data_IF_147585407506
#
_entry.id   IF_147585407506
#
_cell.length_a   1.000
_cell.length_b   1.000
_cell.length_c   1.000
_cell.angle_alpha   90.00
_cell.angle_beta   90.00
_cell.angle_gamma   90.00
#
_symmetry.space_group_name_H-M   'P 1'
#
loop_
_entity.id
_entity.type
_entity.pdbx_description
1 polymer ?
#
# COMPACT_ATOMS: atom_id res chain seq x y z
N UNK A 1 5.37 -27.22 -19.51
CA UNK A 1 6.81 -27.12 -18.92
C UNK A 1 6.84 -25.44 -18.14
N UNK A 2 6.36 -25.64 -16.89
CA UNK A 2 7.16 -24.27 -15.93
C UNK A 2 8.62 -24.71 -15.66
N UNK A 3 9.09 -23.58 -16.51
CA UNK A 3 10.33 -23.59 -16.41
C UNK A 3 10.53 -22.75 -14.81
N UNK A 4 11.15 -23.28 -14.05
CA UNK A 4 11.44 -22.82 -12.57
C UNK A 4 12.74 -21.76 -12.61
N UNK A 5 12.12 -20.20 -12.62
CA UNK A 5 13.13 -19.86 -12.11
C UNK A 5 14.56 -20.33 -11.49
N UNK A 6 15.33 -20.29 -11.34
CA UNK A 6 16.57 -20.84 -10.74
C UNK A 6 17.04 -19.66 -9.49
N UNK A 7 17.34 -20.47 -8.02
CA UNK A 7 18.08 -19.62 -7.18
C UNK A 7 18.82 -18.08 -7.39
N UNK A 8 19.86 -18.58 -8.25
CA UNK A 8 20.38 -17.49 -8.77
C UNK A 8 19.47 -15.98 -9.69
N UNK A 9 18.68 -16.44 -10.33
CA UNK A 9 17.69 -15.49 -10.86
C UNK A 9 16.96 -15.13 -10.06
N UNK A 10 16.75 -15.91 -9.04
CA UNK A 10 15.82 -15.23 -7.48
C UNK A 10 16.43 -14.37 -6.99
N UNK A 11 17.75 -14.53 -6.98
CA UNK A 11 18.76 -13.72 -6.14
C UNK A 11 18.79 -12.41 -7.07
N UNK A 12 19.29 -12.48 -7.97
CA UNK A 12 19.57 -11.77 -8.91
C UNK A 12 18.45 -10.24 -8.98
N UNK A 13 16.97 -10.98 -9.63
CA UNK A 13 16.01 -10.44 -9.43
C UNK A 13 15.55 -9.35 -7.94
N UNK A 14 15.70 -10.44 -6.71
CA UNK A 14 15.65 -9.38 -5.66
C UNK A 14 16.80 -8.39 -5.47
N UNK A 15 18.11 -8.53 -5.36
CA UNK A 15 19.02 -7.28 -5.18
C UNK A 15 18.52 -6.63 -6.44
N UNK A 16 18.35 -6.86 -7.14
CA UNK A 16 17.45 -5.60 -8.45
C UNK A 16 16.84 -4.89 -8.12
N UNK A 17 15.91 -5.58 -7.84
CA UNK A 17 14.84 -4.90 -6.89
C UNK A 17 15.29 -4.00 -5.52
N UNK A 18 16.01 -4.40 -4.72
CA UNK A 18 16.19 -3.58 -3.66
C UNK A 18 16.98 -2.60 -3.91
N UNK A 19 18.08 -2.77 -4.83
CA UNK A 19 19.27 -1.94 -5.08
C UNK A 19 18.98 -0.33 -6.00
N UNK A 20 17.67 -0.68 -6.51
CA UNK A 20 16.67 0.15 -7.32
C UNK A 20 15.86 0.87 -6.46
N UNK A 21 15.66 0.64 -5.45
CA UNK A 21 14.19 1.65 -4.58
C UNK A 21 15.46 2.78 -3.99
N UNK A 22 14.63 3.58 -4.50
CA UNK A 22 15.25 5.06 -3.83
C UNK A 22 14.31 5.63 -2.83
N UNK A 23 14.78 5.82 -1.68
CA UNK A 23 13.45 6.82 -0.83
C UNK A 23 13.77 7.91 -0.79
N UNK A 24 14.52 8.41 -1.61
CA UNK A 24 14.89 9.91 -1.59
C UNK A 24 13.86 10.47 -2.65
N UNK A 25 13.45 9.79 -3.92
CA UNK A 25 13.05 9.77 -4.96
C UNK A 25 11.27 10.08 -4.30
N UNK A 26 11.33 8.98 -3.56
CA UNK A 26 9.64 9.16 -2.75
C UNK A 26 9.67 10.19 -1.81
N UNK A 27 10.17 10.34 -1.01
CA UNK A 27 9.70 11.71 -0.19
C UNK A 27 10.01 12.43 -1.17
N UNK A 28 10.33 13.09 -1.93
CA UNK A 28 10.96 14.39 -2.96
C UNK A 28 9.12 14.44 -3.77
N UNK A 29 8.65 12.94 -4.28
CA UNK A 29 7.20 12.93 -5.04
C UNK A 29 6.29 13.49 -3.59
N UNK A 30 6.52 13.39 -2.50
CA UNK A 30 5.42 13.23 -1.41
C UNK A 30 5.64 14.66 -1.12
N UNK A 31 7.03 15.28 -0.76
CA UNK A 31 6.68 16.86 -1.01
C UNK A 31 6.46 17.87 -1.82
N UNK A 32 6.56 17.49 -3.28
CA UNK A 32 5.93 17.53 -4.31
C UNK A 32 4.40 17.63 -3.91
N UNK A 33 3.86 16.69 -3.89
CA UNK A 33 2.60 16.21 -4.16
C UNK A 33 1.33 16.86 -3.00
N UNK A 34 2.03 16.81 -1.77
CA UNK A 34 2.03 17.77 -0.31
C UNK A 34 1.51 18.92 -0.92
N UNK A 35 3.10 19.77 -1.62
CA UNK A 35 2.87 20.79 -1.70
C UNK A 35 1.76 21.57 -2.61
N UNK A 36 1.54 20.77 -4.09
CA UNK A 36 0.57 20.88 -4.38
C UNK A 36 -0.85 20.79 -4.18
N UNK A 37 -1.50 20.27 -3.09
CA UNK A 37 -3.06 19.94 -2.27
C UNK A 37 -3.01 21.09 -1.10
N UNK A 38 -1.96 21.74 -0.21
CA UNK A 38 -1.98 21.79 0.80
C UNK A 38 -1.20 23.16 0.96
N UNK A 39 -2.23 24.44 1.26
CA UNK A 39 -1.78 25.90 1.42
C UNK A 39 -1.04 25.69 2.69
N UNK A 40 0.00 27.04 3.35
CA UNK A 40 0.96 26.94 4.93
C UNK A 40 -0.04 27.11 5.63
N UNK A 41 -1.26 27.17 5.48
CA UNK A 41 -2.14 27.34 6.68
C UNK A 41 -2.69 26.12 6.92
N UNK A 42 -3.25 25.32 6.20
CA UNK A 42 -3.59 23.96 6.23
C UNK A 42 -2.72 23.05 6.38
N UNK A 43 -1.11 23.00 5.92
CA UNK A 43 0.12 22.57 6.60
C UNK A 43 0.20 22.69 7.76
N UNK A 44 0.20 23.77 8.40
CA UNK A 44 0.55 24.09 9.92
C UNK A 44 -0.29 23.45 10.41
N UNK A 45 -1.79 23.31 10.44
CA UNK A 45 -3.02 22.90 10.72
C UNK A 45 -2.71 20.91 11.10
N UNK A 46 -2.33 20.69 9.75
CA UNK A 46 -1.81 18.75 9.87
C UNK A 46 -0.78 19.02 10.73
N UNK A 47 0.26 19.46 10.62
CA UNK A 47 1.55 19.39 11.53
C UNK A 47 0.98 19.41 13.18
N UNK A 48 0.14 20.24 13.60
CA UNK A 48 -0.57 19.89 14.66
C UNK A 48 -1.27 18.63 15.23
N UNK A 49 -1.64 17.91 14.27
CA UNK A 49 -2.11 16.30 14.09
C UNK A 49 -1.08 15.33 14.46
N UNK A 50 0.28 15.72 13.43
CA UNK A 50 1.21 15.01 13.13
C UNK A 50 1.86 15.11 14.65
N UNK A 51 2.07 16.03 15.51
CA UNK A 51 2.75 16.55 16.31
C UNK A 51 1.86 15.95 17.77
N UNK A 52 1.03 15.41 17.81
CA UNK A 52 0.22 15.04 19.03
C UNK A 52 0.42 13.79 19.39
N UNK A 53 0.66 13.75 20.68
CA UNK A 53 1.28 12.47 21.02
C UNK A 53 0.62 11.19 20.88
N UNK A 54 -0.94 11.49 21.37
CA UNK A 54 -2.47 10.33 20.56
C UNK A 54 -2.43 9.91 19.10
N UNK A 55 -1.94 10.56 18.38
CA UNK A 55 -1.89 10.31 16.83
C UNK A 55 -0.78 9.94 16.78
N UNK A 56 0.80 10.17 17.23
CA UNK A 56 1.79 9.40 17.02
C UNK A 56 1.79 8.18 17.49
N UNK A 57 0.84 7.92 18.21
CA UNK A 57 0.85 6.52 19.03
C UNK A 57 0.14 5.50 17.94
N UNK A 58 -0.50 5.82 16.97
CA UNK A 58 -1.06 5.35 15.82
C UNK A 58 -0.22 5.17 14.66
N UNK A 59 0.49 6.13 14.28
CA UNK A 59 1.85 6.29 13.11
C UNK A 59 2.80 5.24 13.67
N UNK A 60 3.21 5.07 14.87
CA UNK A 60 4.01 4.23 15.71
C UNK A 60 3.58 2.99 15.62
N UNK A 61 2.67 2.18 15.63
CA UNK A 61 1.66 1.15 15.28
C UNK A 61 2.12 0.60 13.80
N UNK A 62 1.65 1.60 13.38
CA UNK A 62 1.83 1.47 11.55
C UNK A 62 3.11 1.14 11.17
N UNK A 63 4.15 1.96 11.41
CA UNK A 63 5.62 1.89 11.38
C UNK A 63 5.53 0.40 11.75
N UNK A 64 5.50 0.10 12.91
CA UNK A 64 5.93 -1.30 13.47
C UNK A 64 5.04 -2.70 12.72
N UNK A 65 4.10 -2.29 12.54
CA UNK A 65 3.49 -3.74 11.65
C UNK A 65 4.05 -3.82 10.52
N UNK A 66 4.52 -2.38 10.02
CA UNK A 66 5.00 -2.13 8.19
C UNK A 66 5.97 -3.29 8.32
N UNK A 67 7.19 -3.63 9.45
CA UNK A 67 8.56 -4.15 9.56
C UNK A 67 8.60 -5.33 9.01
N UNK A 68 9.38 -6.07 8.14
CA UNK A 68 9.15 -7.72 8.27
C UNK A 68 9.32 -8.35 9.61
N UNK A 69 9.57 -8.29 10.11
CA UNK A 69 9.72 -8.95 11.70
C UNK A 69 8.15 -9.21 11.88
N UNK A 70 7.88 -8.33 11.78
CA UNK A 70 5.99 -7.80 12.06
C UNK A 70 5.04 -9.10 11.36
N UNK A 71 5.77 -9.69 10.47
CA UNK A 71 5.07 -10.24 9.03
C UNK A 71 5.02 -11.73 9.95
N UNK A 72 5.73 -12.56 10.72
CA UNK A 72 5.82 -13.52 11.47
C UNK A 72 4.72 -13.48 12.15
N UNK A 73 4.78 -12.21 13.20
CA UNK A 73 3.47 -12.13 14.51
C UNK A 73 1.71 -11.97 13.45
N UNK A 74 2.45 -11.43 12.55
CA UNK A 74 0.81 -11.29 12.01
C UNK A 74 0.30 -12.50 11.72
N UNK A 75 1.24 -13.58 10.69
CA UNK A 75 0.98 -14.82 10.61
C UNK A 75 0.30 -15.41 11.47
N UNK A 76 0.89 -15.22 12.82
CA UNK A 76 0.50 -16.16 13.89
C UNK A 76 -1.21 -15.48 14.65
N UNK A 77 -1.31 -13.65 14.71
CA UNK A 77 -1.95 -13.52 14.38
C UNK A 77 -3.49 -14.02 13.78
N UNK A 78 -3.11 -13.84 12.42
CA UNK A 78 -4.28 -14.50 11.43
C UNK A 78 -4.90 -15.83 11.68
N UNK A 79 -3.77 -16.47 11.98
CA UNK A 79 -4.07 -18.14 12.52
C UNK A 79 -4.67 -18.29 13.74
N UNK A 80 -4.55 -17.48 14.46
CA UNK A 80 -5.55 -17.13 15.54
C UNK A 80 -6.75 -16.62 15.50
N UNK A 81 -7.18 -15.44 14.72
CA UNK A 81 -8.39 -15.01 15.01
C UNK A 81 -9.76 -15.53 14.18
N UNK A 82 -9.90 -17.06 13.70
CA UNK A 82 -11.01 -17.57 13.95
C UNK A 82 -12.01 -18.15 15.23
N UNK A 83 -10.28 -18.57 16.38
CA UNK A 83 -10.92 -18.83 17.47
C UNK A 83 -11.10 -17.49 18.95
N UNK A 84 -10.51 -16.74 18.17
CA UNK A 84 -10.91 -14.94 18.68
C UNK A 84 -11.47 -13.88 17.88
N UNK A 85 -12.11 -14.13 17.73
CA UNK A 85 -13.35 -13.33 16.26
C UNK A 85 -13.52 -12.01 17.02
N UNK A 86 -13.03 -10.86 16.11
CA UNK A 86 -13.15 -9.30 16.37
C UNK A 86 -14.56 -9.18 16.71
N UNK A 87 -15.24 -8.28 17.77
CA UNK A 87 -16.35 -8.13 18.00
C UNK A 87 -17.04 -7.47 16.67
N UNK A 88 -18.20 -7.39 16.26
CA UNK A 88 -19.02 -6.71 15.05
C UNK A 88 -18.53 -4.96 15.22
N UNK A 89 -18.65 -4.44 16.41
CA UNK A 89 -18.27 -3.14 16.78
C UNK A 89 -16.70 -2.78 16.21
N UNK A 90 -15.91 -3.67 16.74
CA UNK A 90 -14.43 -3.69 16.12
C UNK A 90 -14.43 -3.31 14.72
N UNK A 91 -15.22 -4.73 14.06
CA UNK A 91 -15.22 -4.49 12.59
C UNK A 91 -15.69 -3.25 11.86
N UNK A 92 -16.90 -2.44 12.18
CA UNK A 92 -17.36 -1.72 11.89
C UNK A 92 -16.42 -0.58 11.84
N UNK A 93 -15.72 -0.14 13.14
CA UNK A 93 -14.46 0.56 13.01
C UNK A 93 -13.36 0.34 12.16
N UNK A 94 -12.81 -0.44 11.62
CA UNK A 94 -11.79 -1.07 10.83
C UNK A 94 -12.53 -0.84 9.07
N UNK A 95 -13.89 -1.06 9.05
CA UNK A 95 -14.01 -0.78 7.72
C UNK A 95 -14.39 0.82 7.71
N UNK A 96 -14.71 1.82 8.76
CA UNK A 96 -15.00 3.28 8.92
C UNK A 96 -13.41 3.42 8.27
N UNK A 97 -12.40 3.13 9.17
CA UNK A 97 -11.03 3.49 8.76
C UNK A 97 -10.69 3.24 7.23
N UNK A 98 -10.78 2.14 7.58
CA UNK A 98 -11.00 1.90 5.68
C UNK A 98 -11.18 2.62 4.60
N UNK A 99 -12.30 3.09 5.42
CA UNK A 99 -13.37 4.15 4.11
C UNK A 99 -12.48 5.59 3.91
N UNK A 100 -12.08 5.96 5.52
CA UNK A 100 -11.78 6.97 5.63
C UNK A 100 -10.61 7.47 5.15
N UNK A 101 -9.43 6.67 5.21
CA UNK A 101 -8.19 6.41 4.82
C UNK A 101 -7.99 6.09 3.16
N UNK A 102 -9.12 5.48 2.95
CA UNK A 102 -9.19 4.47 1.01
C UNK A 102 -8.19 4.07 1.14
N UNK A 103 -7.73 3.03 1.75
CA UNK A 103 -6.79 1.86 1.92
C UNK A 103 -7.05 0.86 0.82
N UNK A 104 -8.08 0.42 1.06
CA UNK A 104 -8.10 -0.62 0.03
C UNK A 104 -8.38 -0.20 -1.47
N UNK A 105 -9.00 0.82 -1.77
CA UNK A 105 -9.39 1.44 -2.88
C UNK A 105 -8.13 2.10 -3.40
N UNK A 106 -6.99 2.39 -2.52
CA UNK A 106 -6.18 3.14 -3.28
C UNK A 106 -5.06 1.75 -3.41
N UNK A 107 -4.62 0.48 -2.77
CA UNK A 107 -3.99 -0.38 -2.88
C UNK A 107 -4.34 -1.31 -4.36
N UNK A 108 -5.64 -1.34 -4.64
CA UNK A 108 -6.00 -1.53 -5.66
C UNK A 108 -5.42 -0.64 -6.95
N UNK A 109 -5.56 0.63 -6.81
CA UNK A 109 -5.48 1.33 -7.79
C UNK A 109 -3.93 0.77 -7.92
N UNK A 110 -3.11 1.01 -7.04
CA UNK A 110 -1.57 0.88 -6.68
C UNK A 110 -1.25 0.13 -7.66
N UNK A 111 -1.40 -1.37 -7.19
CA UNK A 111 -1.52 -2.44 -7.23
C UNK A 111 -1.31 -2.85 -8.89
N UNK A 112 -2.78 -3.23 -9.42
CA UNK A 112 -3.42 -2.65 -10.68
C UNK A 112 -2.47 -1.56 -11.69
N UNK A 113 -1.83 -0.47 -11.35
CA UNK A 113 -1.11 0.29 -12.31
C UNK A 113 0.22 -0.02 -12.10
N UNK A 114 0.68 -0.59 -11.01
CA UNK A 114 2.20 -1.75 -10.90
C UNK A 114 2.04 -3.03 -12.00
N UNK A 115 0.95 -3.18 -11.88
CA UNK A 115 0.83 -4.85 -12.78
C UNK A 115 1.06 -4.64 -14.61
N UNK A 116 -0.10 -3.30 -14.70
CA UNK A 116 -0.49 -2.89 -15.95
C UNK A 116 1.10 -2.56 -16.19
N UNK A 117 2.07 -1.65 -16.14
CA UNK A 117 3.10 -0.81 -16.30
C UNK A 117 3.74 -2.25 -16.08
N UNK A 118 3.77 -3.06 -15.71
CA UNK A 118 5.40 -4.25 -15.92
C UNK A 118 4.56 -5.22 -17.25
N UNK A 119 3.76 -5.21 -17.30
CA UNK A 119 2.50 -6.38 -18.08
C UNK A 119 3.15 -5.37 -19.82
N UNK A 120 2.97 -4.30 -20.03
CA UNK A 120 2.96 -3.76 -20.98
C UNK A 120 4.42 -3.26 -21.62
N UNK A 121 4.80 -3.17 -20.44
CA UNK A 121 6.37 -2.67 -20.77
C UNK A 121 7.34 -4.26 -21.18
N UNK A 122 7.34 -5.35 -20.42
CA UNK A 122 7.41 -6.51 -20.55
C UNK A 122 6.98 -6.99 -22.00
N UNK A 123 5.83 -6.79 -22.25
CA UNK A 123 5.10 -7.21 -23.83
C UNK A 123 5.87 -5.92 -25.00
N UNK A 124 6.26 -4.70 -24.95
CA UNK A 124 6.84 -3.82 -25.73
C UNK A 124 8.21 -4.41 -25.57
N UNK A 125 8.73 -5.16 -25.22
CA UNK A 125 10.11 -5.63 -25.35
C UNK A 125 10.14 -6.90 -25.62
N UNK A 126 9.15 -7.84 -25.32
CA UNK A 126 9.09 -9.14 -26.06
C UNK A 126 7.98 -9.68 -26.90
N UNK A 127 7.54 -8.49 -27.15
CA UNK A 127 6.70 -8.94 -28.41
C UNK A 127 5.93 -10.16 -28.49
N UNK A 128 5.29 -10.78 -27.14
CA UNK A 128 4.41 -12.22 -26.97
C UNK A 128 3.38 -12.16 -27.21
N UNK A 129 2.64 -10.93 -26.95
CA UNK A 129 0.99 -11.16 -26.92
C UNK A 129 0.80 -10.05 -28.05
N UNK A 130 -0.46 -10.18 -28.29
CA UNK A 130 -1.11 -9.11 -29.09
C UNK A 130 -1.56 -8.15 -28.19
N UNK A 131 -2.14 -7.19 -28.72
CA UNK A 131 -3.22 -5.88 -27.41
C UNK A 131 -4.16 -6.61 -26.65
N UNK A 132 -4.99 -7.37 -27.66
CA UNK A 132 -6.05 -7.93 -27.11
C UNK A 132 -6.02 -8.98 -25.59
N UNK A 133 -4.64 -9.99 -26.45
CA UNK A 133 -4.61 -11.02 -25.75
C UNK A 133 -3.71 -10.19 -24.10
N UNK A 134 -2.85 -9.38 -24.31
CA UNK A 134 -2.59 -8.61 -23.02
C UNK A 134 -3.47 -8.25 -22.29
N UNK A 135 -4.71 -7.64 -23.17
CA UNK A 135 -5.71 -6.98 -22.11
C UNK A 135 -6.72 -7.91 -21.44
N UNK A 136 -6.64 -9.26 -22.10
CA UNK A 136 -7.67 -10.10 -21.28
C UNK A 136 -6.48 -10.79 -20.42
N UNK A 137 -5.34 -11.03 -20.11
CA UNK A 137 -4.64 -11.36 -19.10
C UNK A 137 -4.43 -10.25 -17.86
N UNK A 138 -3.87 -9.27 -18.25
CA UNK A 138 -4.61 -7.78 -17.38
C UNK A 138 -5.14 -7.75 -16.74
N UNK A 139 -7.14 -7.80 -17.42
CA UNK A 139 -8.05 -8.20 -16.67
C UNK A 139 -8.67 -8.96 -15.77
N UNK A 140 -7.96 -10.28 -16.35
CA UNK A 140 -8.07 -11.91 -15.77
C UNK A 140 -7.14 -11.51 -14.13
N UNK A 141 -5.92 -10.98 -14.42
CA UNK A 141 -5.41 -11.17 -13.13
C UNK A 141 -5.75 -9.82 -12.11
N UNK A 142 -6.03 -8.64 -12.80
CA UNK A 142 -6.73 -7.93 -11.63
C UNK A 142 -8.32 -7.84 -11.25
N UNK A 143 -8.74 -8.55 -11.94
CA UNK A 143 -9.93 -9.32 -10.96
C UNK A 143 -10.09 -10.48 -10.16
N UNK A 144 -8.85 -11.25 -10.18
CA UNK A 144 -8.27 -12.01 -9.03
C UNK A 144 -7.82 -11.10 -7.82
N UNK A 145 -6.76 -10.17 -8.12
CA UNK A 145 -6.47 -9.52 -7.00
C UNK A 145 -7.22 -8.47 -6.29
N UNK A 146 -7.81 -8.14 -6.72
CA UNK A 146 -9.23 -7.33 -6.06
C UNK A 146 -10.22 -7.68 -5.01
N UNK A 147 -10.11 -9.56 -5.20
CA UNK A 147 -10.95 -10.06 -4.45
C UNK A 147 -10.55 -10.30 -2.96
N UNK A 148 -9.00 -10.36 -2.91
CA UNK A 148 -8.44 -10.47 -1.55
C UNK A 148 -8.17 -9.45 -0.95
N UNK A 149 -7.80 -7.87 -1.59
CA UNK A 149 -7.07 -7.14 -0.90
C UNK A 149 -7.47 -6.08 0.00
N UNK A 150 -9.43 -6.09 0.02
CA UNK A 150 -9.62 -5.99 0.67
C UNK A 150 -9.90 -6.56 2.64
N UNK A 151 -10.00 -7.99 2.67
CA UNK A 151 -9.70 -9.00 3.22
C UNK A 151 -8.32 -8.62 3.95
N UNK A 152 -7.27 -8.53 3.15
CA UNK A 152 -5.73 -7.88 3.64
C UNK A 152 -5.78 -7.13 4.44
N UNK A 153 -6.37 -5.88 3.30
CA UNK A 153 -6.09 -4.04 4.55
C UNK A 153 -6.68 -4.66 5.41
N UNK A 154 -8.35 -5.17 5.72
CA UNK A 154 -9.06 -5.45 7.35
C UNK A 154 -8.22 -6.06 8.33
N UNK A 155 -7.41 -7.17 7.59
CA UNK A 155 -6.93 -8.05 8.99
C UNK A 155 -5.26 -7.30 9.23
N UNK A 156 -5.18 -6.34 8.05
CA UNK A 156 -3.67 -5.85 8.67
C UNK A 156 -3.79 -4.54 10.04
N UNK A 157 -5.14 -4.32 9.41
CA UNK A 157 -5.51 -2.94 10.04
C UNK A 157 -6.40 -3.67 11.89
N UNK A 158 -6.94 -4.68 11.61
CA UNK A 158 -6.86 -5.80 12.86
C UNK A 158 -5.56 -5.92 13.68
N UNK A 159 -4.62 -6.52 13.25
CA UNK A 159 -3.51 -6.31 13.53
C UNK A 159 -2.63 -5.20 14.25
N UNK A 160 -2.60 -4.10 13.08
CA UNK A 160 -1.70 -2.90 13.63
C UNK A 160 -2.71 -2.48 14.81
N UNK A 161 -3.59 -2.62 15.00
CA UNK A 161 -4.64 -1.60 16.26
C UNK A 161 -5.07 -2.94 17.38
N UNK A 162 -4.42 -4.03 17.33
CA UNK A 162 -4.83 -5.07 18.53
C UNK A 162 -4.92 -4.59 19.62
N UNK A 163 -3.63 -3.65 20.14
CA UNK A 163 -3.84 -3.04 21.24
C UNK A 163 -4.05 -1.83 22.06
N UNK A 164 -5.14 -1.67 20.76
CA UNK A 164 -5.82 -0.37 20.92
C UNK A 164 -7.35 -0.52 21.25
N UNK A 165 -7.74 0.50 22.35
CA UNK A 165 -9.00 0.63 22.72
C UNK A 165 -10.23 0.90 21.53
N UNK A 166 -11.46 -0.08 21.46
CA UNK A 166 -12.18 0.57 20.14
C UNK A 166 -12.54 2.35 20.64
N UNK A 167 -12.43 2.89 21.44
CA UNK A 167 -12.93 3.94 21.88
C UNK A 167 -11.70 5.36 21.12
N UNK A 168 -10.26 4.35 21.81
CA UNK A 168 -9.09 4.71 20.34
C UNK A 168 -9.19 5.35 19.59
N UNK A 169 -9.33 3.70 19.23
CA UNK A 169 -9.72 3.29 17.26
C UNK A 169 -10.72 4.54 16.78
N UNK A 170 -11.84 4.59 17.13
CA UNK A 170 -12.96 5.75 17.40
C UNK A 170 -12.54 7.17 17.17
N UNK A 171 -11.49 7.69 18.36
CA UNK A 171 -10.95 8.82 18.23
C UNK A 171 -9.92 8.95 16.82
N UNK A 172 -9.28 8.37 16.86
CA UNK A 172 -8.24 8.46 15.19
C UNK A 172 -8.95 8.26 14.29
N UNK A 173 -10.08 7.26 13.92
CA UNK A 173 -11.38 7.60 12.46
C UNK A 173 -11.44 8.66 12.53
N UNK A 174 -11.88 9.57 13.72
CA UNK A 174 -12.55 10.95 13.78
C UNK A 174 -11.75 12.15 13.33
N UNK A 175 -10.37 11.56 13.60
CA UNK A 175 -9.33 12.51 13.03
C UNK A 175 -9.26 12.80 11.29
N UNK A 176 -9.13 12.08 10.73
CA UNK A 176 -9.62 11.71 9.07
C UNK A 176 -10.93 12.09 8.57
N UNK A 177 -11.96 11.55 9.31
CA UNK A 177 -13.32 12.22 8.82
C UNK A 177 -13.90 13.61 9.26
N UNK A 178 -12.84 14.14 9.73
CA UNK A 178 -13.33 15.13 10.25
C UNK A 178 -12.33 16.52 9.79
N UNK A 179 -11.17 16.10 9.78
CA UNK A 179 -10.17 16.96 8.83
C UNK A 179 -9.55 16.96 7.44
N UNK A 180 -10.08 17.95 6.91
CA UNK A 180 -9.61 18.02 5.45
C UNK A 180 -8.21 17.88 4.87
N UNK A 181 -7.76 18.55 5.98
CA UNK A 181 -5.74 18.70 5.63
C UNK A 181 -5.12 16.98 6.30
N UNK A 182 -5.78 16.31 6.63
CA UNK A 182 -5.72 14.67 7.20
C UNK A 182 -5.79 14.05 5.64
N UNK A 183 -7.21 14.45 5.06
CA UNK A 183 -7.67 13.60 3.56
C UNK A 183 -6.52 14.49 2.52
N UNK A 184 -6.27 15.21 2.43
CA UNK A 184 -5.45 15.73 1.42
C UNK A 184 -3.97 15.38 1.83
N UNK A 185 -3.53 14.83 2.44
CA UNK A 185 -1.93 14.36 2.82
C UNK A 185 -2.30 12.92 2.45
N UNK A 186 -3.07 12.54 2.98
CA UNK A 186 -3.39 10.96 2.10
C UNK A 186 -3.56 10.61 1.25
N UNK A 187 -4.54 11.47 0.52
CA UNK A 187 -4.38 11.79 -1.47
C UNK A 187 -2.88 11.93 -1.85
N UNK A 188 -1.92 12.83 -1.22
CA UNK A 188 -0.89 13.61 -1.41
C UNK A 188 0.28 12.07 -1.35
N UNK A 189 0.18 11.47 -0.28
CA UNK A 189 0.66 10.06 -0.06
C UNK A 189 0.39 8.84 -1.09
N UNK A 190 -0.71 8.98 -1.31
CA UNK A 190 -1.51 7.79 -2.07
C UNK A 190 -0.79 8.34 -3.71
N UNK A 191 -0.77 9.33 -4.48
CA UNK A 191 -0.46 9.88 -5.30
C UNK A 191 0.86 9.51 -5.64
N UNK A 192 2.09 10.13 -4.59
CA UNK A 192 3.36 9.64 -4.49
C UNK A 192 3.80 8.45 -4.50
N UNK A 193 2.91 7.38 -3.74
CA UNK A 193 3.24 5.95 -3.78
C UNK A 193 3.25 5.76 -5.04
N UNK A 194 1.73 5.53 -5.81
CA UNK A 194 1.81 5.21 -7.09
C UNK A 194 2.55 5.20 -7.98
N UNK A 195 2.80 7.07 -8.35
CA UNK A 195 3.62 7.33 -9.31
C UNK A 195 4.95 7.15 -8.94
N UNK A 196 5.77 6.43 -7.80
CA UNK A 196 6.77 5.73 -7.15
C UNK A 196 6.81 4.07 -7.98
N UNK A 197 5.77 3.70 -7.23
CA UNK A 197 6.21 2.19 -8.02
C UNK A 197 5.88 2.09 -9.35
N UNK A 198 5.03 2.60 -10.23
CA UNK A 198 5.17 2.95 -11.67
C UNK A 198 5.74 3.02 -12.57
N UNK A 199 6.94 4.03 -12.20
CA UNK A 199 8.21 4.36 -12.62
C UNK A 199 8.92 3.43 -11.49
N UNK A 200 9.41 2.61 -11.02
CA UNK A 200 9.93 1.78 -10.32
C UNK A 200 9.41 0.47 -11.42
N UNK A 201 7.82 0.05 -11.11
CA UNK A 201 8.00 -1.23 -12.04
C UNK A 201 8.45 -1.05 -13.64
N UNK A 202 8.54 -0.42 -14.17
CA UNK A 202 8.74 -0.09 -15.68
C UNK A 202 10.53 -0.09 -15.73
N UNK A 203 10.97 0.24 -14.37
CA UNK A 203 12.96 0.12 -14.48
C UNK A 203 13.59 -1.43 -14.32
N UNK A 204 12.39 -1.63 -12.95
CA UNK A 204 12.50 -3.44 -12.77
C UNK A 204 12.12 -3.86 -14.09
N UNK A 205 11.50 -4.29 -15.31
CA UNK A 205 10.82 -4.61 -16.03
C UNK A 205 11.55 -4.62 -17.17
N UNK A 206 12.30 -3.14 -17.25
CA UNK A 206 13.70 -3.29 -18.14
C UNK A 206 14.41 -3.90 -18.21
N UNK A 207 15.21 -4.28 -16.63
CA UNK A 207 16.37 -5.04 -16.61
C UNK A 207 16.33 -6.04 -16.26
N UNK A 208 14.71 -7.03 -16.60
CA UNK A 208 14.42 -8.62 -16.66
C UNK A 208 14.45 -8.74 -17.86
N UNK A 209 14.40 -7.70 -18.89
CA UNK A 209 14.43 -8.05 -20.34
C UNK A 209 15.99 -7.83 -21.19
N UNK A 210 16.97 -7.53 -20.64
CA UNK A 210 18.34 -7.87 -20.72
C UNK A 210 19.22 -9.23 -19.84
N UNK A 211 18.03 -9.68 -19.37
CA UNK A 211 18.54 -11.40 -18.49
C UNK A 211 18.27 -12.36 -20.02
#
# INVERSE_FOLDING_TARGET
LEEKISDEEKYRLKSNFLNNLNNEKLIKLVEINVGKRLTKSELNKALKIYKDPFFKKFLQSEVNSANPEALQEMAIFVSKIGQNSPSNFRLQLINRLDAATKSTESSKVIVNNIFVSVMKNLNKINKKYTEDQLSEIINNYIFALEQGLGNQVKLFYLFTYKDFTDKELEKYITIYEENSEQTKINDALISSVNDFFVEYAVLVSNNFAQI
#
